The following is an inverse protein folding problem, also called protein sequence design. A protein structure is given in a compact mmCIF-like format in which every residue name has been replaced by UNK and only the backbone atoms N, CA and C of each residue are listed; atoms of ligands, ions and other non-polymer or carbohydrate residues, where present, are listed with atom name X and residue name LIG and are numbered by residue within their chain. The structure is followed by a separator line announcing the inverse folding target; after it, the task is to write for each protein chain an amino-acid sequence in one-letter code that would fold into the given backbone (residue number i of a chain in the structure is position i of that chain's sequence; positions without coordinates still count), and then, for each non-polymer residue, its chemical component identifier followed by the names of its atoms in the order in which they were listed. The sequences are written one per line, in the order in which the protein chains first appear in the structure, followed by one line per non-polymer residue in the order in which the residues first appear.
data_IF_263761355731
#
_entry.id   IF_263761355731
#
_cell.length_a   1.000
_cell.length_b   1.000
_cell.length_c   1.000
_cell.angle_alpha   90.00
_cell.angle_beta   90.00
_cell.angle_gamma   90.00
#
_symmetry.space_group_name_H-M   'P 1'
#
loop_
_entity.id
_entity.type
_entity.pdbx_description
1 polymer ?
#
# COMPACT_ATOMS: atom_id res chain seq x y z
N UNK A 1 -25.79 -9.35 -78.98
CA UNK A 1 -26.79 -10.10 -79.84
C UNK A 1 -27.99 -10.05 -78.81
N UNK A 2 -29.03 -9.68 -80.03
CA UNK A 2 -30.62 -8.77 -79.68
C UNK A 2 -31.47 -10.39 -78.90
N UNK A 3 -32.03 -10.62 -77.94
CA UNK A 3 -32.72 -12.01 -78.02
C UNK A 3 -34.26 -10.95 -78.35
N UNK A 4 -34.52 -12.46 -79.42
CA UNK A 4 -36.07 -11.99 -79.73
C UNK A 4 -37.14 -11.96 -78.73
N UNK A 5 -37.96 -10.78 -78.04
CA UNK A 5 -39.23 -11.30 -77.24
C UNK A 5 -40.07 -12.04 -78.52
N UNK A 6 -40.03 -13.60 -78.00
CA UNK A 6 -40.74 -14.45 -78.62
C UNK A 6 -41.94 -14.83 -78.22
N UNK A 7 -42.73 -14.19 -76.86
CA UNK A 7 -44.03 -14.71 -75.91
C UNK A 7 -45.18 -13.78 -76.00
N UNK A 8 -45.84 -14.25 -76.44
CA UNK A 8 -47.70 -13.44 -76.54
C UNK A 8 -47.50 -13.52 -74.74
N UNK A 9 -48.75 -12.78 -74.63
CA UNK A 9 -49.02 -12.06 -73.20
C UNK A 9 -49.77 -13.31 -72.57
N UNK A 10 -50.27 -13.91 -72.59
CA UNK A 10 -50.80 -15.79 -72.45
C UNK A 10 -50.84 -16.90 -71.77
N UNK A 11 -49.57 -17.27 -72.76
CA UNK A 11 -49.00 -18.19 -71.92
C UNK A 11 -48.35 -18.51 -71.32
N UNK A 12 -48.55 -19.14 -69.52
CA UNK A 12 -47.55 -19.33 -68.04
C UNK A 12 -47.32 -20.68 -68.37
N UNK A 13 -45.94 -20.95 -68.83
CA UNK A 13 -45.28 -22.00 -68.94
C UNK A 13 -44.73 -22.44 -67.74
N UNK A 14 -45.00 -23.84 -66.77
CA UNK A 14 -44.06 -24.23 -65.91
C UNK A 14 -42.47 -24.23 -66.30
N UNK A 15 -42.12 -23.09 -65.08
CA UNK A 15 -40.26 -22.89 -65.20
C UNK A 15 -39.65 -23.98 -64.24
N UNK A 16 -38.76 -25.26 -64.51
CA UNK A 16 -38.26 -25.59 -63.70
C UNK A 16 -37.01 -24.74 -62.79
N UNK A 17 -37.15 -24.83 -61.98
CA UNK A 17 -36.55 -23.77 -61.09
C UNK A 17 -35.43 -25.05 -60.14
N UNK A 18 -33.74 -25.42 -60.30
CA UNK A 18 -33.01 -26.07 -59.62
C UNK A 18 -32.56 -25.33 -58.31
N UNK A 19 -32.86 -25.72 -57.38
CA UNK A 19 -32.44 -25.47 -56.26
C UNK A 19 -31.53 -26.56 -55.50
N UNK A 20 -30.22 -25.70 -55.77
CA UNK A 20 -28.72 -26.48 -54.99
C UNK A 20 -28.62 -26.23 -53.95
N UNK A 21 -28.35 -26.94 -53.26
CA UNK A 21 -27.99 -27.01 -51.56
C UNK A 21 -26.02 -27.45 -52.01
N UNK A 22 -25.39 -26.53 -52.28
CA UNK A 22 -23.90 -26.50 -52.33
C UNK A 22 -23.22 -27.29 -50.79
N UNK A 23 -22.19 -28.87 -50.71
CA UNK A 23 -22.06 -29.16 -49.62
C UNK A 23 -22.66 -30.34 -49.05
N UNK A 24 -23.86 -30.38 -49.61
CA UNK A 24 -24.52 -31.61 -49.00
C UNK A 24 -24.93 -32.28 -50.35
N UNK A 25 -25.38 -34.06 -49.73
CA UNK A 25 -25.51 -34.88 -50.96
C UNK A 25 -26.40 -34.50 -51.93
N UNK A 26 -26.41 -35.27 -53.24
CA UNK A 26 -27.00 -34.25 -54.08
C UNK A 26 -28.80 -34.85 -54.31
N UNK A 27 -29.14 -35.93 -53.45
CA UNK A 27 -30.36 -36.10 -53.02
C UNK A 27 -31.06 -34.72 -52.31
N UNK A 28 -30.26 -34.09 -51.15
CA UNK A 28 -31.14 -33.20 -50.79
C UNK A 28 -31.26 -31.59 -51.69
N UNK A 29 -30.61 -32.10 -53.25
CA UNK A 29 -31.31 -30.86 -54.00
C UNK A 29 -32.79 -30.74 -54.44
N UNK A 30 -33.24 -29.93 -55.14
CA UNK A 30 -34.56 -29.99 -55.41
C UNK A 30 -34.80 -29.48 -56.71
N UNK A 31 -35.52 -30.09 -57.42
CA UNK A 31 -36.41 -29.12 -58.99
C UNK A 31 -37.93 -29.17 -58.17
N UNK A 32 -37.95 -27.69 -58.39
CA UNK A 32 -39.25 -26.66 -58.61
C UNK A 32 -39.68 -26.94 -59.54
N UNK A 33 -41.38 -27.02 -60.06
CA UNK A 33 -41.58 -26.45 -61.47
C UNK A 33 -42.32 -25.70 -61.09
N UNK A 34 -42.23 -23.84 -61.14
CA UNK A 34 -43.06 -22.73 -60.85
C UNK A 34 -43.72 -21.69 -61.94
N UNK A 35 -44.91 -21.86 -61.88
CA UNK A 35 -45.98 -21.21 -62.83
C UNK A 35 -45.91 -19.48 -62.40
N UNK A 36 -45.24 -18.10 -63.65
CA UNK A 36 -45.40 -17.38 -62.88
C UNK A 36 -47.00 -16.50 -63.40
N UNK A 37 -47.67 -15.79 -62.13
CA UNK A 37 -48.82 -15.20 -62.38
C UNK A 37 -48.37 -13.79 -62.90
N UNK A 38 -48.57 -13.07 -63.96
CA UNK A 38 -48.86 -11.86 -64.31
C UNK A 38 -49.89 -11.08 -63.74
N UNK A 39 -49.32 -10.70 -62.10
CA UNK A 39 -49.92 -9.41 -61.52
C UNK A 39 -49.55 -9.20 -60.23
N UNK A 40 -48.35 -8.34 -59.52
CA UNK A 40 -48.18 -7.37 -59.07
C UNK A 40 -46.84 -6.73 -59.22
N UNK A 41 -47.12 -5.07 -58.91
CA UNK A 41 -45.86 -4.42 -59.56
C UNK A 41 -45.45 -3.58 -58.23
N UNK A 42 -45.55 -4.42 -57.29
CA UNK A 42 -45.32 -3.86 -56.16
C UNK A 42 -43.85 -5.32 -55.65
N UNK A 43 -42.32 -4.07 -55.48
CA UNK A 43 -41.65 -4.28 -54.90
C UNK A 43 -41.65 -5.02 -53.85
N UNK A 44 -41.96 -5.98 -53.44
CA UNK A 44 -41.69 -6.56 -52.13
C UNK A 44 -40.28 -6.46 -51.38
N UNK A 45 -39.63 -5.78 -50.36
CA UNK A 45 -38.34 -6.36 -49.73
C UNK A 45 -38.42 -7.15 -48.45
N UNK A 46 -37.53 -7.98 -48.32
CA UNK A 46 -37.47 -8.80 -47.56
C UNK A 46 -36.05 -9.52 -47.33
N UNK A 47 -35.32 -10.17 -46.34
CA UNK A 47 -34.18 -10.40 -45.93
C UNK A 47 -33.59 -10.19 -45.12
N UNK A 48 -34.65 -9.39 -43.58
CA UNK A 48 -33.82 -8.98 -42.35
C UNK A 48 -33.71 -10.33 -41.88
N UNK A 49 -32.29 -10.92 -41.57
CA UNK A 49 -31.71 -11.56 -40.47
C UNK A 49 -32.77 -11.26 -39.03
N UNK A 50 -33.96 -13.00 -38.60
CA UNK A 50 -33.72 -12.48 -36.96
C UNK A 50 -33.20 -12.82 -36.35
N UNK A 51 -33.26 -12.31 -35.09
CA UNK A 51 -32.40 -11.99 -33.62
C UNK A 51 -32.66 -13.36 -33.19
N UNK A 52 -31.72 -14.24 -31.91
CA UNK A 52 -31.57 -14.77 -31.22
C UNK A 52 -33.27 -15.36 -30.51
N UNK A 53 -33.94 -14.22 -30.71
CA UNK A 53 -35.42 -14.42 -29.97
C UNK A 53 -36.30 -14.12 -31.04
N UNK A 54 -35.90 -14.76 -32.38
CA UNK A 54 -36.83 -14.95 -33.35
C UNK A 54 -37.74 -13.76 -33.90
N UNK A 55 -36.76 -13.26 -33.68
CA UNK A 55 -37.37 -11.43 -34.09
C UNK A 55 -37.01 -10.78 -34.89
N UNK A 56 -37.16 -9.96 -36.17
CA UNK A 56 -36.63 -8.71 -36.80
C UNK A 56 -36.32 -7.99 -35.93
N UNK A 57 -34.52 -7.58 -35.88
CA UNK A 57 -34.13 -6.54 -35.09
C UNK A 57 -32.45 -6.71 -35.55
N UNK A 58 -32.16 -5.58 -34.82
CA UNK A 58 -30.25 -5.52 -34.74
C UNK A 58 -30.18 -6.27 -34.22
N UNK A 59 -28.88 -7.10 -34.03
CA UNK A 59 -28.14 -7.60 -33.07
C UNK A 59 -27.11 -6.55 -32.43
N UNK A 60 -27.13 -6.52 -31.13
CA UNK A 60 -26.07 -5.93 -30.23
C UNK A 60 -25.00 -6.87 -29.88
N UNK A 61 -23.54 -6.45 -29.72
CA UNK A 61 -22.43 -7.40 -29.20
C UNK A 61 -21.40 -6.43 -28.36
N UNK A 62 -21.44 -7.00 -27.22
CA UNK A 62 -20.50 -5.87 -25.97
C UNK A 62 -18.90 -6.60 -26.52
N UNK A 63 -18.25 -5.17 -27.46
CA UNK A 63 -16.79 -5.87 -27.37
C UNK A 63 -15.84 -5.42 -27.31
N UNK A 64 -16.37 -5.11 -25.51
CA UNK A 64 -15.85 -3.60 -24.94
C UNK A 64 -13.99 -4.43 -24.17
N UNK A 65 -14.49 -6.12 -23.94
CA UNK A 65 -13.23 -6.68 -23.25
C UNK A 65 -12.40 -6.97 -24.29
N UNK A 66 -12.51 -7.50 -25.89
CA UNK A 66 -12.06 -7.84 -26.68
C UNK A 66 -11.24 -6.72 -27.64
N UNK A 67 -11.92 -5.16 -27.78
CA UNK A 67 -11.69 -3.98 -28.38
C UNK A 67 -11.04 -2.63 -27.83
N UNK A 68 -11.76 -2.84 -26.22
CA UNK A 68 -11.18 -1.34 -25.49
C UNK A 68 -9.88 -2.01 -24.56
N UNK A 69 -8.60 -0.57 -25.42
CA UNK A 69 -7.09 -1.13 -25.15
C UNK A 69 -6.97 -1.13 -23.70
N UNK A 70 -7.88 -0.45 -22.68
CA UNK A 70 -7.81 -0.12 -21.73
C UNK A 70 -8.18 -1.20 -20.46
N UNK A 71 -9.68 -1.92 -20.92
CA UNK A 71 -9.69 -3.44 -20.63
C UNK A 71 -8.64 -4.60 -21.04
N UNK A 72 -8.30 -4.52 -21.94
CA UNK A 72 -7.28 -5.57 -22.62
C UNK A 72 -6.33 -5.22 -21.29
N UNK A 73 -5.42 -4.19 -21.51
CA UNK A 73 -4.45 -3.55 -20.69
C UNK A 73 -4.75 -4.29 -18.78
N UNK A 74 -5.78 -3.95 -17.79
CA UNK A 74 -6.32 -4.05 -17.04
C UNK A 74 -6.41 -5.73 -17.14
N UNK A 75 -6.81 -6.46 -17.85
CA UNK A 75 -6.71 -8.33 -18.05
C UNK A 75 -5.33 -8.51 -17.91
N UNK A 76 -4.85 -8.48 -19.00
CA UNK A 76 -3.27 -8.55 -19.16
C UNK A 76 -2.64 -8.46 -17.59
N UNK A 77 -2.53 -7.25 -16.72
CA UNK A 77 -2.20 -7.35 -15.49
C UNK A 77 -2.88 -8.24 -14.84
N UNK A 78 -4.04 -8.26 -14.57
CA UNK A 78 -4.43 -9.15 -13.72
C UNK A 78 -4.39 -10.86 -14.01
N UNK A 79 -3.93 -11.18 -15.62
CA UNK A 79 -3.52 -12.64 -15.83
C UNK A 79 -2.34 -12.69 -15.09
N UNK A 80 -1.11 -12.00 -14.83
CA UNK A 80 0.03 -12.38 -14.30
C UNK A 80 0.24 -13.06 -12.74
N UNK A 81 -1.10 -12.37 -11.92
CA UNK A 81 -0.96 -12.42 -11.24
C UNK A 81 -2.55 -13.57 -10.72
N UNK A 82 -3.25 -14.02 -11.74
CA UNK A 82 -3.78 -15.14 -11.49
C UNK A 82 -2.74 -16.88 -12.31
N UNK A 83 -2.08 -16.40 -12.88
CA UNK A 83 -0.94 -17.45 -13.31
C UNK A 83 0.09 -17.80 -11.94
N UNK A 84 0.11 -16.87 -11.43
CA UNK A 84 1.04 -17.13 -9.85
C UNK A 84 0.07 -17.89 -9.21
N UNK A 85 -1.20 -17.61 -9.06
CA UNK A 85 -2.31 -18.33 -8.21
C UNK A 85 -2.54 -19.83 -8.94
N UNK A 86 -2.16 -19.85 -10.12
CA UNK A 86 -2.53 -21.47 -10.80
C UNK A 86 -1.91 -22.15 -10.99
N UNK A 87 -0.49 -21.37 -11.25
CA UNK A 87 0.81 -22.38 -11.34
C UNK A 87 1.61 -22.54 -9.85
N UNK A 88 1.47 -21.62 -9.41
CA UNK A 88 2.45 -21.94 -7.74
C UNK A 88 1.78 -21.94 -6.27
N UNK A 89 0.79 -21.10 -6.47
CA UNK A 89 0.37 -20.60 -5.06
C UNK A 89 -1.49 -21.41 -4.99
N UNK A 90 -2.38 -21.94 -5.41
CA UNK A 90 -3.40 -22.41 -5.74
C UNK A 90 -4.54 -21.80 -4.90
N UNK A 91 -3.66 -21.43 -3.59
CA UNK A 91 -4.78 -21.05 -1.98
C UNK A 91 -4.55 -19.58 -1.96
N UNK A 92 -3.91 -18.91 -2.93
CA UNK A 92 -3.33 -17.49 -3.08
C UNK A 92 -5.02 -16.52 -3.27
N UNK A 93 -5.79 -15.66 -2.49
CA UNK A 93 -6.48 -14.61 -2.52
C UNK A 93 -5.78 -13.68 -2.88
N UNK A 94 -6.37 -13.56 -4.46
CA UNK A 94 -5.95 -12.29 -5.33
C UNK A 94 -7.06 -11.02 -4.89
N UNK A 95 -8.15 -11.46 -5.01
CA UNK A 95 -9.26 -10.86 -4.54
C UNK A 95 -9.08 -9.75 -3.47
N UNK A 96 -8.74 -10.36 -2.52
CA UNK A 96 -8.91 -9.49 -0.92
C UNK A 96 -7.41 -8.55 -1.27
N UNK A 97 -6.78 -9.04 -1.99
CA UNK A 97 -5.46 -7.89 -2.17
C UNK A 97 -5.79 -6.74 -3.24
N UNK A 98 -6.90 -7.24 -4.22
CA UNK A 98 -7.06 -5.85 -5.07
C UNK A 98 -8.46 -5.09 -4.62
N UNK A 99 -8.91 -5.67 -3.21
CA UNK A 99 -10.19 -4.62 -3.02
C UNK A 99 -9.69 -3.66 -1.94
N UNK A 100 -8.65 -3.95 -1.42
CA UNK A 100 -8.01 -2.71 -0.73
C UNK A 100 -7.50 -1.66 -0.88
N UNK A 101 -8.18 -0.56 -0.12
CA UNK A 101 -7.81 0.87 -0.24
C UNK A 101 -6.70 1.34 0.84
N UNK A 102 -5.69 1.27 -0.27
CA UNK A 102 -4.58 1.52 0.73
C UNK A 102 -4.11 3.60 0.89
N UNK A 103 -3.85 3.77 2.00
CA UNK A 103 -3.23 5.23 2.42
C UNK A 103 -1.54 5.15 2.27
N UNK A 104 -1.20 5.96 1.18
CA UNK A 104 0.12 6.21 1.53
C UNK A 104 0.90 7.61 2.07
N UNK A 105 1.02 7.44 3.18
CA UNK A 105 1.46 8.93 3.97
C UNK A 105 3.04 9.20 3.74
N UNK A 106 3.39 10.20 2.64
CA UNK A 106 4.44 9.95 2.13
C UNK A 106 4.09 9.80 0.14
N UNK A 107 4.46 11.03 -0.24
CA UNK A 107 4.83 10.38 -1.88
C UNK A 107 6.29 10.65 -2.03
N UNK A 108 7.28 10.18 -1.21
CA UNK A 108 8.34 9.96 -1.40
C UNK A 108 9.14 9.02 -2.06
N UNK A 109 10.48 8.95 -1.83
CA UNK A 109 10.89 7.58 -2.30
C UNK A 109 10.63 6.24 -1.47
N UNK A 110 9.97 6.00 -0.55
CA UNK A 110 8.98 5.24 -0.26
C UNK A 110 7.93 4.96 -0.91
N UNK A 111 6.87 6.22 -0.65
CA UNK A 111 5.63 5.96 -1.69
C UNK A 111 5.87 6.39 -2.70
N UNK A 112 6.42 6.27 -3.52
CA UNK A 112 6.55 6.10 -5.23
C UNK A 112 7.03 4.68 -5.38
N UNK A 113 7.69 3.84 -4.63
CA UNK A 113 8.25 2.77 -4.70
C UNK A 113 6.86 1.14 -4.35
N UNK A 114 6.36 1.76 -3.06
CA UNK A 114 5.28 0.87 -2.29
C UNK A 114 4.12 0.97 -3.12
N UNK A 115 4.06 2.57 -3.74
CA UNK A 115 2.84 2.49 -4.63
C UNK A 115 3.29 1.51 -6.06
N UNK A 116 4.19 1.30 -6.99
CA UNK A 116 4.13 0.72 -7.71
C UNK A 116 4.34 -0.96 -7.65
N UNK A 117 4.40 -1.15 -6.54
CA UNK A 117 4.53 -2.71 -5.60
C UNK A 117 3.34 -3.18 -5.40
N UNK A 118 2.61 -2.21 -5.17
CA UNK A 118 0.70 -2.43 -4.86
C UNK A 118 0.42 -2.25 -5.98
N UNK A 119 0.57 -1.88 -6.99
CA UNK A 119 -0.12 -2.16 -8.63
C UNK A 119 -0.02 -2.94 -9.14
N UNK A 120 1.61 -3.39 -9.17
CA UNK A 120 1.80 -5.22 -9.32
C UNK A 120 1.15 -6.01 -8.72
N UNK A 121 0.96 -5.53 -7.64
CA UNK A 121 -0.09 -6.96 -6.58
C UNK A 121 -1.73 -6.48 -7.22
N UNK A 122 -1.73 -5.98 -7.91
CA UNK A 122 -3.10 -5.44 -8.31
C UNK A 122 -4.02 -5.01 -7.49
N UNK A 123 -3.70 -4.47 -6.52
CA UNK A 123 -4.41 -3.08 -5.97
C UNK A 123 -4.86 -1.77 -6.61
N UNK A 124 -6.19 -1.69 -6.57
CA UNK A 124 -7.05 -0.96 -7.52
C UNK A 124 -6.90 0.89 -6.82
N UNK A 125 -7.48 1.09 -5.32
CA UNK A 125 -7.16 1.92 -4.44
C UNK A 125 -6.26 2.63 -4.19
N UNK A 126 -5.56 3.37 -4.29
CA UNK A 126 -4.34 3.82 -3.88
C UNK A 126 -4.22 5.83 -3.31
N UNK A 127 -4.18 6.48 -2.26
CA UNK A 127 -4.27 7.53 -2.19
C UNK A 127 -3.14 8.00 -1.57
N UNK A 128 -2.34 8.97 -2.12
CA UNK A 128 -1.17 9.93 -1.45
C UNK A 128 -1.53 10.88 -0.71
N UNK A 129 -0.81 10.96 0.50
CA UNK A 129 -0.50 12.18 1.32
C UNK A 129 0.55 12.80 1.56
N UNK A 130 0.62 14.03 0.90
CA UNK A 130 2.16 15.09 1.40
C UNK A 130 1.97 15.90 0.56
N UNK A 131 2.76 17.17 1.57
CA UNK A 131 2.72 18.08 0.99
C UNK A 131 3.92 19.36 0.73
N UNK A 132 4.74 18.32 0.29
CA UNK A 132 5.57 18.97 -0.82
C UNK A 132 5.73 18.83 -2.20
N UNK A 133 6.35 19.95 -2.49
CA UNK A 133 6.82 19.63 -4.34
C UNK A 133 8.10 18.93 -4.69
N UNK A 134 7.67 18.19 -6.32
CA UNK A 134 9.01 18.25 -6.79
C UNK A 134 10.13 19.06 -6.87
N UNK A 135 11.04 18.32 -6.72
CA UNK A 135 12.05 18.72 -6.89
C UNK A 135 13.35 18.18 -8.05
N UNK A 136 14.46 19.08 -8.26
CA UNK A 136 15.46 18.43 -9.75
C UNK A 136 16.16 17.11 -8.81
N UNK A 137 16.80 17.34 -7.76
CA UNK A 137 16.82 15.94 -7.00
C UNK A 137 16.07 14.91 -6.72
N UNK A 138 14.54 14.70 -6.87
CA UNK A 138 13.54 13.93 -6.68
C UNK A 138 13.86 12.90 -7.79
N UNK A 139 13.33 12.98 -8.92
CA UNK A 139 13.28 12.06 -10.10
C UNK A 139 13.98 10.98 -10.34
N UNK A 140 15.31 10.96 -10.02
CA UNK A 140 16.34 10.13 -9.42
C UNK A 140 15.96 9.01 -8.91
N UNK A 141 15.55 9.49 -7.26
CA UNK A 141 15.15 8.59 -6.61
C UNK A 141 13.62 8.21 -6.47
N UNK A 142 12.78 8.90 -6.57
CA UNK A 142 11.39 9.09 -6.31
C UNK A 142 10.88 8.94 -7.41
N UNK A 143 10.11 7.39 -8.06
CA UNK A 143 10.31 6.82 -9.36
C UNK A 143 8.39 6.84 -10.33
N UNK A 144 8.13 7.67 -9.75
CA UNK A 144 6.58 7.91 -10.00
C UNK A 144 6.98 9.59 -10.68
N UNK A 145 7.73 10.25 -10.42
CA UNK A 145 8.39 12.20 -10.97
C UNK A 145 9.40 11.91 -11.99
N UNK A 146 8.96 13.16 -13.12
CA UNK A 146 10.35 13.16 -14.24
C UNK A 146 10.53 14.27 -14.12
N UNK A 147 11.33 14.91 -14.49
CA UNK A 147 11.78 16.35 -14.69
C UNK A 147 10.96 17.11 -15.07
N UNK A 148 9.77 16.78 -15.83
CA UNK A 148 8.88 17.93 -16.17
C UNK A 148 7.75 17.81 -15.12
N UNK A 149 7.99 17.46 -14.28
CA UNK A 149 7.44 17.65 -12.87
C UNK A 149 7.96 18.50 -11.93
N UNK A 150 9.40 19.14 -12.37
CA UNK A 150 9.75 20.26 -11.09
C UNK A 150 9.58 21.27 -11.48
N UNK A 151 10.58 22.21 -10.92
CA UNK A 151 10.03 23.78 -10.60
C UNK A 151 10.87 24.09 -11.91
N UNK A 152 10.78 23.68 -13.05
CA UNK A 152 10.89 24.92 -14.38
C UNK A 152 10.62 26.67 -14.70
N UNK A 153 10.00 27.12 -13.40
CA UNK A 153 9.89 28.41 -13.38
C UNK A 153 8.21 28.47 -13.27
N UNK A 154 7.53 28.18 -12.87
CA UNK A 154 6.29 28.01 -12.54
C UNK A 154 5.36 27.11 -10.59
N UNK A 155 6.86 26.77 -10.80
CA UNK A 155 6.75 26.23 -9.25
C UNK A 155 6.72 24.96 -9.64
N UNK A 156 7.23 23.90 -8.98
CA UNK A 156 7.34 22.28 -9.01
C UNK A 156 5.85 21.26 -8.92
N UNK A 157 5.37 20.77 -9.33
CA UNK A 157 4.09 19.84 -8.93
C UNK A 157 4.27 19.60 -7.34
N UNK A 158 3.23 19.46 -7.35
CA UNK A 158 2.64 18.92 -5.75
C UNK A 158 2.83 17.08 -5.80
N UNK A 159 3.20 17.11 -5.16
CA UNK A 159 3.69 15.54 -5.13
C UNK A 159 2.91 14.72 -5.01
N UNK A 160 2.25 14.45 -3.75
CA UNK A 160 0.52 13.88 -3.95
C UNK A 160 0.05 13.99 -5.36
N UNK A 161 -0.26 15.19 -6.10
CA UNK A 161 -1.17 15.19 -7.06
C UNK A 161 -0.41 14.44 -8.32
N UNK A 162 1.15 14.80 -7.87
CA UNK A 162 1.79 13.90 -9.09
C UNK A 162 2.22 12.18 -9.23
N UNK A 163 1.94 12.23 -7.91
CA UNK A 163 1.95 10.57 -8.09
C UNK A 163 1.12 9.69 -8.17
N UNK A 164 0.08 10.38 -7.42
CA UNK A 164 -1.47 9.84 -8.59
C UNK A 164 -1.64 10.19 -9.87
N UNK A 165 -1.41 10.95 -10.70
CA UNK A 165 -1.40 11.60 -12.03
C UNK A 165 -0.22 10.52 -12.33
N UNK A 166 0.41 10.10 -12.22
CA UNK A 166 1.60 9.10 -12.76
C UNK A 166 1.18 7.21 -12.63
N UNK A 167 0.53 7.10 -11.53
CA UNK A 167 0.01 6.09 -11.67
C UNK A 167 -1.06 5.87 -12.30
N UNK A 168 -1.82 6.48 -12.79
CA UNK A 168 -2.89 6.59 -14.06
C UNK A 168 -2.38 6.78 -15.10
N UNK A 169 -1.00 6.98 -15.37
CA UNK A 169 -0.11 7.08 -16.37
C UNK A 169 -0.13 5.55 -16.58
N UNK A 170 0.48 4.66 -15.80
CA UNK A 170 0.79 3.66 -15.73
C UNK A 170 -0.16 2.16 -16.02
N UNK A 171 -1.56 2.78 -15.25
CA UNK A 171 -2.55 1.65 -14.78
C UNK A 171 -3.86 3.00 -15.30
N UNK A 172 -4.49 3.01 -16.73
CA UNK A 172 -5.11 3.96 -16.33
C UNK A 172 -7.15 3.61 -15.51
N UNK A 173 -6.94 2.35 -15.37
CA UNK A 173 -8.02 1.75 -14.75
C UNK A 173 -7.72 2.09 -13.16
N UNK A 174 -6.65 2.27 -12.88
CA UNK A 174 -6.47 2.40 -11.04
C UNK A 174 -7.56 3.61 -10.36
N UNK A 175 -7.71 3.71 -9.33
CA UNK A 175 -8.36 4.52 -8.62
C UNK A 175 -7.48 5.44 -7.73
N UNK A 176 -6.62 6.38 -8.40
CA UNK A 176 -5.27 7.01 -7.38
C UNK A 176 -5.61 8.43 -7.62
N UNK A 177 -5.56 9.04 -6.14
CA UNK A 177 -6.17 10.33 -5.71
C UNK A 177 -4.87 10.65 -4.69
N UNK A 178 -4.48 11.97 -4.83
CA UNK A 178 -3.36 12.77 -4.31
C UNK A 178 -3.93 13.63 -3.35
N UNK A 179 -4.48 13.75 -2.18
CA UNK A 179 -3.79 15.04 -0.86
C UNK A 179 -3.26 16.05 -0.65
N UNK A 180 -2.96 17.10 -0.92
CA UNK A 180 -1.80 17.63 -0.18
C UNK A 180 -1.87 17.98 1.50
N UNK A 181 -1.60 17.67 2.17
CA UNK A 181 -2.10 17.30 3.78
C UNK A 181 -0.97 17.45 4.01
N UNK A 182 -0.52 18.58 5.55
CA UNK A 182 0.87 18.26 6.06
C UNK A 182 0.25 17.49 7.15
N UNK A 183 1.27 16.66 7.85
CA UNK A 183 0.72 15.97 8.81
C UNK A 183 1.44 16.88 10.33
N UNK A 184 0.51 16.72 11.47
CA UNK A 184 0.62 17.44 12.48
C UNK A 184 1.62 16.60 13.27
N UNK A 185 2.83 16.99 13.90
CA UNK A 185 4.01 16.71 14.46
C UNK A 185 4.03 17.30 15.96
N UNK A 186 3.91 16.62 16.89
CA UNK A 186 3.82 16.68 18.33
C UNK A 186 5.39 17.88 18.75
N UNK A 187 5.10 19.03 19.50
CA UNK A 187 5.49 19.83 19.70
C UNK A 187 6.10 20.87 18.60
N UNK A 188 5.21 20.79 17.57
CA UNK A 188 5.43 21.83 16.73
C UNK A 188 3.92 22.92 16.46
N UNK A 189 4.34 23.94 16.68
CA UNK A 189 3.05 25.12 16.77
C UNK A 189 2.22 25.28 15.23
N UNK A 190 2.98 24.63 14.27
CA UNK A 190 2.35 25.03 12.85
C UNK A 190 0.97 23.61 12.78
N UNK A 191 1.00 23.05 13.55
CA UNK A 191 0.31 22.14 13.72
C UNK A 191 -0.83 22.17 14.12
N UNK A 192 -2.20 21.76 12.95
CA UNK A 192 -3.39 22.01 12.86
C UNK A 192 -4.32 21.25 13.53
N UNK A 193 -5.36 21.21 14.38
CA UNK A 193 -6.58 20.17 14.64
C UNK A 193 -7.12 20.17 13.13
N UNK A 194 -7.24 21.19 12.22
CA UNK A 194 -7.90 21.02 10.88
C UNK A 194 -7.45 19.79 9.93
N UNK A 195 -6.31 20.10 10.09
CA UNK A 195 -5.22 18.84 9.12
C UNK A 195 -5.57 17.33 10.22
N UNK A 196 -4.92 17.33 11.42
CA UNK A 196 -5.95 16.17 12.22
C UNK A 196 -6.80 15.57 12.14
N UNK A 197 -7.96 16.28 11.91
CA UNK A 197 -9.54 15.84 11.58
C UNK A 197 -9.07 15.41 10.15
N UNK A 198 -8.79 15.79 8.79
CA UNK A 198 -8.58 15.36 7.63
C UNK A 198 -8.16 13.95 7.41
N UNK A 199 -6.79 14.21 7.90
CA UNK A 199 -5.88 13.10 8.21
C UNK A 199 -6.85 11.44 8.78
N UNK A 200 -7.67 11.77 10.31
CA UNK A 200 -8.43 10.91 10.61
C UNK A 200 -9.36 10.49 9.83
N UNK A 201 -10.51 11.11 8.88
CA UNK A 201 -11.02 10.58 7.80
C UNK A 201 -10.43 10.06 6.99
N UNK A 202 -9.31 10.41 7.07
CA UNK A 202 -8.66 9.27 5.52
C UNK A 202 -8.08 8.44 5.82
N UNK A 203 -7.89 7.93 7.50
CA UNK A 203 -7.14 7.09 7.39
C UNK A 203 -8.48 6.02 8.01
N UNK A 204 -9.90 6.77 8.17
CA UNK A 204 -10.81 5.94 8.22
C UNK A 204 -11.78 5.73 7.36
N UNK A 205 -11.63 5.86 6.17
CA UNK A 205 -11.98 5.83 4.72
C UNK A 205 -11.29 4.20 4.28
N UNK A 206 -9.95 4.27 4.41
CA UNK A 206 -9.24 3.19 3.84
C UNK A 206 -9.00 1.94 4.87
N UNK A 207 -8.80 1.24 4.07
CA UNK A 207 -8.23 -0.43 4.73
C UNK A 207 -6.74 -0.68 5.47
N UNK A 208 -6.01 0.04 4.67
CA UNK A 208 -4.31 -0.44 5.04
C UNK A 208 -3.80 0.99 4.89
N UNK A 209 -2.85 1.65 5.89
CA UNK A 209 -2.15 2.56 5.87
C UNK A 209 -0.60 2.49 6.06
N UNK A 210 0.08 3.22 5.12
CA UNK A 210 1.26 3.07 4.91
C UNK A 210 2.12 4.13 5.65
N UNK A 211 2.90 3.93 6.21
CA UNK A 211 3.17 5.32 7.38
C UNK A 211 5.07 5.62 6.31
N UNK A 212 5.31 6.44 5.68
CA UNK A 212 6.02 6.74 4.77
C UNK A 212 7.00 7.69 4.94
N UNK A 213 7.02 8.37 6.03
CA UNK A 213 7.11 9.69 6.11
C UNK A 213 8.63 9.97 6.56
N UNK A 214 8.75 10.71 6.25
CA UNK A 214 10.52 11.26 6.86
C UNK A 214 10.97 11.64 7.70
N UNK A 215 10.48 11.36 8.63
CA UNK A 215 10.47 11.79 10.52
C UNK A 215 9.96 10.90 11.07
N UNK A 216 10.45 10.76 12.43
CA UNK A 216 9.82 9.83 13.91
C UNK A 216 8.49 10.74 14.16
N UNK A 217 8.08 12.04 13.93
CA UNK A 217 7.17 12.80 14.68
C UNK A 217 5.89 12.78 13.67
N UNK A 218 6.45 12.67 12.20
CA UNK A 218 5.37 12.87 11.45
C UNK A 218 4.68 11.46 11.80
N UNK A 219 5.32 10.69 12.01
CA UNK A 219 4.74 9.39 12.04
C UNK A 219 3.68 9.22 13.23
N UNK A 220 3.93 9.89 14.29
CA UNK A 220 2.98 9.66 15.69
C UNK A 220 1.76 9.74 15.42
N UNK A 221 1.16 10.62 14.91
CA UNK A 221 -0.41 11.33 14.64
C UNK A 221 -1.24 9.59 14.16
N UNK A 222 -0.80 9.36 12.89
CA UNK A 222 -0.75 8.17 12.12
C UNK A 222 -1.32 7.22 12.91
N UNK A 223 0.27 7.17 13.94
CA UNK A 223 0.01 5.74 14.40
C UNK A 223 -0.99 5.48 15.78
N UNK A 224 -1.28 6.70 16.20
CA UNK A 224 -2.30 7.16 17.21
C UNK A 224 -3.80 6.92 16.55
N UNK A 225 -4.22 7.30 15.51
CA UNK A 225 -5.56 7.07 14.74
C UNK A 225 -5.44 5.99 14.28
N UNK A 226 -4.78 5.00 13.99
CA UNK A 226 -4.09 3.29 13.36
C UNK A 226 -4.91 2.69 14.50
N UNK A 227 -4.21 2.40 15.72
CA UNK A 227 -4.27 2.27 17.22
C UNK A 227 -5.86 2.24 17.62
N UNK A 228 -6.32 3.44 17.19
CA UNK A 228 -7.49 3.73 17.54
C UNK A 228 -9.00 3.12 16.88
N UNK A 229 -8.70 3.65 15.80
CA UNK A 229 -9.70 2.80 14.78
C UNK A 229 -9.48 1.99 14.12
N UNK A 230 -8.24 0.51 14.52
CA UNK A 230 -7.81 -0.40 14.15
C UNK A 230 -7.49 -1.00 13.23
N UNK A 231 -6.69 -0.21 12.39
CA UNK A 231 -6.35 0.04 11.30
C UNK A 231 -5.40 -1.08 10.99
N UNK A 232 -4.93 -1.63 9.60
CA UNK A 232 -3.79 -2.43 9.31
C UNK A 232 -3.13 -1.29 9.25
N UNK A 233 -2.22 -1.03 10.16
CA UNK A 233 -0.82 0.29 9.70
C UNK A 233 0.75 -0.69 9.54
N UNK A 234 1.70 -0.24 8.39
CA UNK A 234 2.73 -1.03 8.18
C UNK A 234 3.66 0.55 8.49
N UNK A 235 4.47 0.57 8.70
CA UNK A 235 5.35 1.54 9.03
C UNK A 235 6.98 1.26 8.25
N UNK A 236 7.39 1.96 7.22
CA UNK A 236 8.98 2.14 7.19
C UNK A 236 9.84 3.27 6.77
N UNK A 237 11.15 2.72 7.75
CA UNK A 237 12.11 3.76 7.65
C UNK A 237 13.01 3.22 7.41
N UNK A 238 14.08 4.54 7.11
CA UNK A 238 15.44 4.52 6.49
C UNK A 238 16.09 5.06 6.99
N UNK A 239 16.99 3.93 7.21
CA UNK A 239 18.57 4.92 7.67
C UNK A 239 19.46 4.82 6.42
N UNK A 240 20.96 5.36 6.63
CA UNK A 240 22.11 5.46 5.47
C UNK A 240 21.86 4.20 4.80
N UNK A 241 22.33 2.98 4.87
CA UNK A 241 22.46 1.69 4.72
C UNK A 241 21.35 0.54 5.69
N UNK A 242 20.52 0.77 6.10
CA UNK A 242 19.93 0.06 7.09
C UNK A 242 18.21 0.71 6.87
N UNK A 243 17.38 -0.06 7.45
CA UNK A 243 16.15 0.04 7.15
C UNK A 243 15.00 -1.11 7.91
N UNK A 244 13.73 -0.70 8.49
CA UNK A 244 12.68 -1.55 9.36
C UNK A 244 11.56 -1.23 8.28
N UNK A 245 10.76 -2.22 8.67
CA UNK A 245 9.58 -2.86 7.91
C UNK A 245 9.10 -3.37 9.61
N UNK A 246 7.69 -2.34 9.53
CA UNK A 246 6.96 -3.24 10.63
C UNK A 246 5.10 -2.76 10.26
N UNK A 247 4.81 -4.11 10.92
CA UNK A 247 3.56 -4.12 11.03
C UNK A 247 2.85 -3.41 12.77
N UNK A 248 2.22 -3.25 12.55
CA UNK A 248 1.84 -2.51 13.75
C UNK A 248 0.17 -3.29 14.72
N UNK A 249 0.30 -4.12 15.87
CA UNK A 249 -0.94 -5.10 16.31
C UNK A 249 -1.95 -4.15 16.06
N UNK A 250 -3.01 -5.15 15.91
CA UNK A 250 -3.97 -4.57 16.08
C UNK A 250 -5.02 -5.74 17.50
N UNK A 251 -5.77 -5.23 18.21
CA UNK A 251 -6.61 -5.86 19.14
C UNK A 251 -8.04 -6.14 19.16
N UNK A 252 -7.81 -8.15 19.21
CA UNK A 252 -9.11 -8.75 18.72
C UNK A 252 -9.39 -9.63 20.29
N UNK A 253 -10.00 -9.57 21.24
CA UNK A 253 -9.99 -10.77 22.70
C UNK A 253 -8.61 -10.73 23.47
N UNK A 254 -8.65 -11.87 23.86
CA UNK A 254 -7.21 -11.91 24.67
C UNK A 254 -5.89 -12.26 24.29
N UNK A 255 -5.76 -11.90 22.55
CA UNK A 255 -4.20 -11.96 22.24
C UNK A 255 -2.95 -11.43 22.39
N UNK A 256 -2.52 -11.05 22.48
CA UNK A 256 -1.42 -10.50 23.23
C UNK A 256 -0.60 -9.68 22.32
N UNK A 257 -1.22 -7.92 22.04
CA UNK A 257 -1.13 -7.13 21.21
C UNK A 257 0.44 -6.77 20.82
N UNK A 258 0.47 -7.13 19.34
CA UNK A 258 1.96 -6.57 19.16
C UNK A 258 2.19 -5.17 19.57
N UNK A 259 3.57 -4.50 19.41
CA UNK A 259 4.29 -3.38 19.58
C UNK A 259 3.62 -2.58 18.34
N UNK A 260 3.41 -0.86 18.50
CA UNK A 260 3.61 -0.38 17.21
C UNK A 260 5.17 0.28 17.10
N UNK A 261 5.32 0.90 16.43
CA UNK A 261 6.97 1.96 15.74
C UNK A 261 7.40 2.48 17.16
N UNK A 262 6.19 3.14 18.23
CA UNK A 262 6.93 3.78 19.47
C UNK A 262 6.95 2.71 20.55
N UNK A 263 6.75 1.48 20.85
CA UNK A 263 6.85 0.27 21.43
C UNK A 263 8.39 0.65 22.15
N UNK A 264 9.26 0.53 21.24
CA UNK A 264 10.42 -0.13 21.76
C UNK A 264 11.52 0.97 22.24
N UNK A 265 10.78 2.32 22.31
CA UNK A 265 11.75 3.23 22.32
C UNK A 265 11.52 4.23 23.61
N UNK A 266 11.57 4.46 24.50
CA UNK A 266 11.39 5.09 25.76
C UNK A 266 10.96 6.54 25.69
N UNK A 267 11.86 7.15 24.02
CA UNK A 267 12.09 8.76 24.22
C UNK A 267 10.42 9.08 23.22
N UNK A 268 10.02 10.35 23.92
CA UNK A 268 8.92 10.86 22.86
C UNK A 268 9.47 11.38 21.96
N UNK A 269 9.12 12.12 20.78
CA UNK A 269 8.98 12.34 19.53
C UNK A 269 9.01 13.54 20.18
N UNK A 270 10.19 14.18 20.14
CA UNK A 270 10.70 15.84 20.37
C UNK A 270 11.20 15.81 18.69
N UNK A 271 10.95 17.54 18.69
CA UNK A 271 12.53 17.99 17.35
C UNK A 271 13.81 16.92 17.04
N UNK A 272 13.37 16.33 16.33
CA UNK A 272 14.52 15.37 16.09
C UNK A 272 15.40 15.82 14.96
N UNK A 273 15.55 17.00 14.38
CA UNK A 273 16.00 17.79 13.38
C UNK A 273 17.94 17.91 13.48
N UNK A 274 18.11 17.47 15.00
CA UNK A 274 19.58 18.07 15.47
C UNK A 274 20.77 16.26 15.25
N UNK A 275 20.40 15.00 16.03
CA UNK A 275 20.55 14.13 16.53
C UNK A 275 20.62 12.90 15.87
N UNK A 276 19.97 11.63 15.25
CA UNK A 276 20.27 10.53 15.17
C UNK A 276 20.25 10.45 13.41
N UNK A 277 20.46 9.35 13.28
CA UNK A 277 21.17 8.45 11.86
C UNK A 277 19.66 7.16 11.28
N UNK A 278 18.81 7.02 11.76
CA UNK A 278 18.18 6.38 11.89
C UNK A 278 16.66 7.01 11.23
N UNK A 279 15.63 7.42 10.19
CA UNK A 279 14.97 8.89 10.03
C UNK A 279 15.35 10.20 9.99
N UNK A 280 16.53 10.32 9.74
CA UNK A 280 17.07 11.43 9.20
C UNK A 280 16.34 11.68 7.68
N UNK A 281 16.12 12.71 7.31
CA UNK A 281 15.65 13.18 5.93
C UNK A 281 16.39 12.06 4.66
N UNK A 282 15.29 11.62 4.21
CA UNK A 282 15.69 10.24 2.90
C UNK A 282 16.27 10.48 2.13
N UNK A 283 16.74 11.83 1.98
CA UNK A 283 17.45 12.27 1.00
C UNK A 283 19.19 11.47 1.08
N UNK A 284 19.70 11.58 2.23
CA UNK A 284 21.19 10.75 2.47
C UNK A 284 20.91 9.35 2.82
N UNK A 285 20.35 8.56 1.95
CA UNK A 285 20.47 6.67 1.79
C UNK A 285 21.21 6.19 0.45
N UNK A 286 21.68 5.04 0.77
CA UNK A 286 22.39 4.31 -0.31
C UNK A 286 20.74 4.23 -1.23
N UNK A 287 20.73 4.42 -2.32
CA UNK A 287 19.44 4.56 -3.04
C UNK A 287 18.82 2.96 -3.03
N UNK A 288 19.44 1.58 -3.32
CA UNK A 288 18.89 0.53 -3.30
C UNK A 288 18.07 0.08 -1.44
N UNK A 289 18.23 0.83 -0.63
CA UNK A 289 17.75 0.70 0.52
C UNK A 289 16.14 0.76 0.60
N UNK A 290 15.79 1.56 -0.40
CA UNK A 290 14.49 2.16 -0.49
C UNK A 290 13.40 1.43 -1.06
N UNK A 291 14.28 0.79 -2.28
CA UNK A 291 13.82 -0.25 -3.12
C UNK A 291 13.22 -1.41 -2.24
N UNK A 292 14.23 -2.24 -1.11
CA UNK A 292 14.51 -3.18 -0.87
C UNK A 292 13.53 -2.76 0.09
N UNK A 293 13.22 -1.80 1.43
CA UNK A 293 12.65 -2.11 2.03
C UNK A 293 11.16 -1.64 1.91
N UNK A 294 10.51 -1.16 0.47
CA UNK A 294 9.28 -1.07 -0.42
C UNK A 294 8.66 -2.28 -0.85
N UNK A 295 10.10 -3.41 -0.86
CA UNK A 295 8.98 -4.69 -1.71
C UNK A 295 8.92 -5.45 -0.54
N UNK A 296 9.77 -5.59 0.71
CA UNK A 296 9.25 -5.89 1.83
C UNK A 296 8.18 -5.57 2.49
N UNK A 297 7.73 -4.28 2.77
CA UNK A 297 6.73 -3.67 3.31
C UNK A 297 5.51 -4.27 2.57
N UNK A 298 5.12 -3.87 1.20
CA UNK A 298 4.66 -4.48 0.27
C UNK A 298 4.10 -6.29 0.19
N UNK A 299 5.22 -6.74 0.66
CA UNK A 299 5.17 -8.42 0.46
C UNK A 299 4.37 -8.73 1.73
N UNK A 300 4.73 -7.96 3.11
CA UNK A 300 4.03 -8.36 4.62
C UNK A 300 3.06 -8.18 4.19
N UNK A 301 2.39 -6.98 3.93
CA UNK A 301 0.90 -6.42 3.52
C UNK A 301 0.41 -7.94 2.87
N UNK A 302 0.54 -8.24 1.61
CA UNK A 302 0.25 -9.08 1.05
C UNK A 302 -0.03 -10.39 2.26
N UNK A 303 1.33 -10.84 2.52
CA UNK A 303 0.92 -12.25 3.50
C UNK A 303 -0.13 -11.61 4.67
N UNK A 304 0.43 -10.71 5.44
CA UNK A 304 -1.06 -10.51 6.33
C UNK A 304 -1.99 -10.34 5.57
N UNK A 305 -2.51 -10.50 4.70
CA UNK A 305 -3.86 -10.46 4.11
C UNK A 305 -4.40 -12.05 3.96
N UNK A 306 -3.33 -12.21 3.30
CA UNK A 306 -3.84 -14.18 3.58
C UNK A 306 -4.16 -14.85 5.01
N UNK A 307 -3.71 -14.16 5.57
CA UNK A 307 -4.17 -14.84 7.32
C UNK A 307 -5.05 -14.68 7.47
N UNK A 308 -5.71 -15.57 8.45
CA UNK A 308 -7.68 -15.81 8.63
C UNK A 308 -7.80 -14.22 9.60
N UNK A 309 -6.97 -13.91 10.42
CA UNK A 309 -6.83 -13.18 11.59
C UNK A 309 -6.33 -11.79 11.26
N UNK A 310 -5.93 -11.48 9.96
CA UNK A 310 -4.85 -10.50 9.31
C UNK A 310 -4.19 -9.63 10.16
N UNK A 311 -3.93 -8.32 10.62
CA UNK A 311 -3.31 -8.00 11.65
C UNK A 311 -3.20 -8.26 12.94
N UNK A 312 -4.47 -8.97 13.33
CA UNK A 312 -4.35 -9.80 14.49
C UNK A 312 -3.30 -10.85 14.93
N UNK A 313 -3.08 -10.88 13.50
CA UNK A 313 -2.19 -12.72 13.63
C UNK A 313 -0.96 -12.64 14.83
N UNK A 314 -0.40 -13.28 15.06
CA UNK A 314 1.06 -12.84 15.68
C UNK A 314 2.32 -13.44 14.84
N UNK A 315 3.48 -13.47 15.51
CA UNK A 315 4.58 -13.31 14.87
C UNK A 315 5.33 -14.30 14.31
N UNK A 316 4.72 -15.46 15.22
CA UNK A 316 4.97 -16.93 15.11
C UNK A 316 3.99 -17.73 14.04
N UNK A 317 3.20 -17.24 13.57
CA UNK A 317 2.06 -17.67 12.27
C UNK A 317 2.89 -17.64 11.21
N UNK A 318 1.94 -18.40 10.42
CA UNK A 318 2.05 -18.41 8.72
C UNK A 318 1.51 -18.15 7.82
N UNK A 319 1.35 -18.45 6.59
CA UNK A 319 0.50 -17.93 5.48
C UNK A 319 1.05 -18.55 4.42
N UNK A 320 0.10 -18.88 3.22
CA UNK A 320 0.80 -19.81 1.71
C UNK A 320 1.52 -18.58 0.86
N UNK A 321 2.06 -17.57 2.01
CA UNK A 321 3.59 -17.19 1.85
C UNK A 321 4.32 -17.13 2.40
N UNK A 322 4.81 -17.76 3.56
CA UNK A 322 5.51 -17.91 4.38
C UNK A 322 5.30 -17.54 5.81
N UNK A 323 6.13 -17.18 6.17
CA UNK A 323 6.63 -16.46 7.91
C UNK A 323 5.76 -14.93 7.98
N UNK A 324 4.75 -14.70 9.19
CA UNK A 324 4.08 -13.38 9.15
C UNK A 324 5.11 -12.52 10.37
N UNK A 325 6.14 -12.06 9.67
CA UNK A 325 6.88 -11.06 10.89
C UNK A 325 6.50 -10.10 11.33
N UNK A 326 6.40 -9.69 12.97
CA UNK A 326 6.13 -8.29 13.22
C UNK A 326 7.11 -7.22 12.54
N UNK A 327 8.49 -7.33 12.65
CA UNK A 327 9.08 -6.33 12.22
C UNK A 327 10.66 -7.19 10.90
N UNK A 328 11.02 -6.55 10.43
CA UNK A 328 11.99 -6.50 9.75
C UNK A 328 12.81 -5.67 9.51
N UNK A 329 14.25 -5.57 10.25
CA UNK A 329 15.29 -5.01 9.96
C UNK A 329 16.41 -5.42 9.46
N UNK A 330 16.78 -4.75 8.29
CA UNK A 330 17.79 -4.99 7.44
C UNK A 330 19.06 -4.00 7.07
N UNK A 331 19.99 -4.70 7.06
CA UNK A 331 21.60 -3.94 6.64
C UNK A 331 22.54 -4.65 6.00
N UNK A 332 21.95 -3.33 4.42
CA UNK A 332 22.72 -3.78 3.01
C UNK A 332 24.62 -3.47 3.46
N UNK A 333 24.80 -3.25 4.49
CA UNK A 333 26.50 -3.43 4.44
C UNK A 333 26.84 -4.78 4.46
N UNK A 334 26.13 -5.40 4.97
CA UNK A 334 26.03 -7.01 6.12
C UNK A 334 24.96 -8.29 5.03
N UNK A 335 24.29 -7.90 4.23
CA UNK A 335 22.92 -8.45 3.42
C UNK A 335 22.53 -9.25 4.42
N UNK A 336 22.06 -8.38 5.78
CA UNK A 336 21.33 -9.59 6.59
C UNK A 336 20.09 -8.76 7.77
N UNK A 337 19.04 -9.51 7.40
CA UNK A 337 17.38 -9.73 7.92
C UNK A 337 17.63 -9.95 9.74
N UNK A 338 17.03 -9.09 10.56
CA UNK A 338 16.97 -9.81 11.72
C UNK A 338 15.03 -9.24 11.78
N UNK A 339 14.21 -10.27 12.96
CA UNK A 339 13.19 -10.36 12.25
C UNK A 339 12.62 -10.21 14.13
N UNK A 340 12.87 -9.03 14.96
CA UNK A 340 12.48 -9.15 16.18
C UNK A 340 10.64 -8.71 16.10
N UNK A 341 10.19 -9.71 17.34
CA UNK A 341 8.86 -9.15 17.71
C UNK A 341 8.73 -8.47 19.13
N UNK A 342 8.15 -7.73 19.29
CA UNK A 342 7.97 -7.00 20.57
C UNK A 342 6.12 -6.93 20.61
N UNK A 343 5.83 -6.92 22.10
CA UNK A 343 4.66 -6.92 22.64
C UNK A 343 4.24 -5.19 22.85
N UNK A 344 3.01 -5.00 22.63
CA UNK A 344 3.00 -3.15 22.89
C UNK A 344 3.02 -3.06 24.43
N UNK A 345 3.53 -1.97 24.28
CA UNK A 345 4.10 -1.49 25.85
C UNK A 345 2.83 -0.35 26.24
N UNK A 346 2.87 -1.15 27.48
CA UNK A 346 2.06 0.16 28.54
C UNK A 346 1.31 1.52 28.65
N UNK A 347 2.75 1.67 28.81
CA UNK A 347 2.97 3.02 28.76
C UNK A 347 3.73 3.60 27.27
N UNK A 348 3.71 3.14 26.17
CA UNK A 348 3.96 3.77 24.30
C UNK A 348 2.98 5.01 24.81
N UNK A 349 3.38 5.98 24.11
CA UNK A 349 3.00 7.21 23.81
C UNK A 349 2.01 7.29 23.03
N UNK A 350 1.92 5.91 21.98
CA UNK A 350 1.07 5.63 20.92
C UNK A 350 0.02 4.96 21.02
N UNK A 351 0.12 4.05 21.41
CA UNK A 351 -0.94 2.80 21.10
C UNK A 351 -1.10 2.11 23.13
N UNK A 352 -0.79 2.70 23.62
CA UNK A 352 -0.78 2.85 24.97
C UNK A 352 -3.03 2.98 25.39
N UNK A 353 -2.90 2.21 26.44
CA UNK A 353 -4.80 2.71 26.90
C UNK A 353 -5.51 3.81 27.00
N UNK A 354 -3.75 4.40 27.81
CA UNK A 354 -4.42 5.60 27.99
C UNK A 354 -4.62 7.24 26.99
N UNK A 355 -3.40 6.53 25.72
CA UNK A 355 -3.31 7.70 24.71
C UNK A 355 -4.51 6.94 23.96
N UNK A 356 -4.88 5.55 23.94
CA UNK A 356 -6.12 5.55 23.27
C UNK A 356 -7.56 6.29 23.18
N UNK A 357 -7.42 6.05 24.59
CA UNK A 357 -8.97 6.71 25.64
C UNK A 357 -8.76 8.41 25.55
N UNK A 358 -7.99 8.79 25.37
CA UNK A 358 -7.47 10.46 25.54
C UNK A 358 -7.78 10.67 24.38
N UNK A 359 -7.65 10.26 23.16
CA UNK A 359 -7.75 10.73 21.64
C UNK A 359 -9.18 10.37 21.71
N UNK A 360 -9.69 9.39 22.28
CA UNK A 360 -11.42 9.38 21.99
C UNK A 360 -12.02 10.23 22.45
N UNK A 361 -11.95 10.42 23.91
CA UNK A 361 -12.62 11.43 24.53
C UNK A 361 -12.68 12.30 24.55
N UNK A 362 -11.46 13.08 24.27
CA UNK A 362 -10.81 14.40 24.33
C UNK A 362 -10.00 14.76 23.45
N UNK A 363 -10.32 14.55 22.01
CA UNK A 363 -9.60 14.50 20.63
C UNK A 363 -8.76 15.96 20.72
N UNK A 364 -9.79 17.28 20.63
CA UNK A 364 -8.86 18.27 20.57
C UNK A 364 -8.21 18.93 21.34
N UNK A 365 -8.78 19.30 22.62
CA UNK A 365 -7.71 19.21 24.04
C UNK A 365 -6.62 18.32 23.82
N UNK A 366 -6.60 17.20 23.88
CA UNK A 366 -5.32 16.18 23.83
C UNK A 366 -3.91 16.56 22.80
N UNK A 367 -5.14 16.85 21.63
CA UNK A 367 -4.06 17.20 20.40
C UNK A 367 -3.46 18.81 20.21
N UNK A 368 -4.19 19.44 21.33
CA UNK A 368 -3.09 20.95 21.26
C UNK A 368 -2.54 20.73 22.15
N UNK A 369 -2.45 19.68 23.26
CA UNK A 369 -1.53 19.76 24.12
C UNK A 369 -0.60 19.15 24.52
N UNK A 370 -0.72 18.25 22.79
CA UNK A 370 0.58 17.83 22.12
C UNK A 370 1.26 18.25 21.40
N UNK A 371 0.15 18.89 20.54
CA UNK A 371 0.95 20.11 19.40
C UNK A 371 2.08 21.15 20.22
N UNK A 372 1.56 21.71 21.51
CA UNK A 372 2.41 22.69 21.95
C UNK A 372 3.38 22.44 22.87
N UNK A 373 3.14 20.87 23.67
CA UNK A 373 4.49 20.17 24.56
C UNK A 373 4.88 19.06 24.16
N UNK A 374 5.94 19.40 24.17
CA UNK A 374 7.18 17.88 23.88
C UNK A 374 7.54 16.94 25.01
N UNK A 375 6.65 17.27 26.06
CA UNK A 375 6.81 16.63 27.19
C UNK A 375 5.25 15.76 28.01
N UNK A 376 4.43 16.74 27.34
CA UNK A 376 2.64 16.07 27.59
C UNK A 376 2.79 14.43 27.49
N UNK A 377 3.43 14.28 26.08
CA UNK A 377 3.35 12.61 26.05
C UNK A 377 3.58 11.62 27.34
N UNK A 378 4.98 12.33 27.87
CA UNK A 378 5.65 11.65 28.89
C UNK A 378 5.09 11.64 30.12
N UNK A 379 4.51 12.96 30.61
CA UNK A 379 4.08 12.24 31.47
C UNK A 379 2.71 11.90 31.68
N UNK A 380 1.88 12.51 30.47
CA UNK A 380 0.69 11.19 30.16
C UNK A 380 0.60 10.29 30.40
N UNK A 381 1.89 9.17 30.08
CA UNK A 381 2.07 7.85 29.79
C UNK A 381 2.76 7.08 31.08
N UNK A 382 3.41 8.45 31.81
CA UNK A 382 3.96 8.06 33.24
C UNK A 382 5.30 8.09 32.68
N UNK A 383 6.02 7.67 31.46
CA UNK A 383 7.51 8.04 31.33
C UNK A 383 8.12 9.07 31.88
N UNK A 384 8.46 9.96 32.11
CA UNK A 384 8.80 11.09 32.70
C UNK A 384 9.14 10.47 34.49
N UNK A 385 7.86 9.34 35.16
CA UNK A 385 8.33 8.98 36.13
C UNK A 385 9.84 7.89 36.34
N UNK A 386 9.46 6.71 35.34
CA UNK A 386 9.47 5.80 34.63
C UNK A 386 11.35 6.60 34.71
N UNK A 387 11.68 7.25 33.59
CA UNK A 387 13.13 7.99 34.03
C UNK A 387 13.70 8.52 35.34
N UNK A 388 12.72 9.24 36.00
CA UNK A 388 13.19 9.41 37.58
C UNK A 388 13.59 8.55 37.66
N UNK A 389 13.02 7.39 38.13
CA UNK A 389 12.93 5.88 38.63
C UNK A 389 14.16 5.57 38.23
N UNK A 390 14.43 5.17 36.58
CA UNK A 390 15.97 4.62 36.34
C UNK A 390 17.23 5.66 36.49
N UNK A 391 16.74 6.77 36.52
CA UNK A 391 17.97 8.01 36.93
C UNK A 391 18.47 7.93 38.23
N UNK A 392 17.57 7.91 39.35
CA UNK A 392 17.71 7.38 40.89
C UNK A 392 18.57 6.22 41.40
N UNK A 393 17.99 5.03 40.34
CA UNK A 393 18.34 3.79 40.53
C UNK A 393 20.23 3.55 39.61
N UNK A 394 20.83 4.37 39.11
CA UNK A 394 22.11 4.47 38.24
C UNK A 394 22.74 5.09 39.58
N UNK A 395 22.30 6.29 40.25
CA UNK A 395 23.07 7.20 41.10
C UNK A 395 22.84 5.99 42.48
N UNK A 396 21.99 5.15 42.69
CA UNK A 396 22.35 4.28 43.53
C UNK A 396 23.76 3.11 43.87
N UNK A 397 23.58 2.67 42.31
CA UNK A 397 24.24 1.42 42.23
C UNK A 397 26.12 2.05 41.70
N UNK A 398 25.92 4.01 41.00
CA UNK A 398 27.10 4.37 41.38
C UNK A 398 27.74 4.82 42.88
N UNK A 399 26.30 5.28 43.65
CA UNK A 399 27.48 4.97 45.03
C UNK A 399 27.96 3.79 46.09
N UNK A 400 27.54 2.87 45.74
CA UNK A 400 27.84 1.34 45.89
C UNK A 400 29.08 0.86 45.53
N UNK A 401 29.89 1.58 44.43
CA UNK A 401 31.39 1.35 44.77
C UNK A 401 32.45 2.27 44.84
N UNK A 402 32.28 3.38 45.85
CA UNK A 402 33.04 3.85 46.25
C UNK A 402 33.03 3.81 47.47
N UNK A 403 32.75 2.33 48.09
CA UNK A 403 33.12 1.82 49.44
C UNK A 403 34.11 0.39 49.24
N UNK A 404 34.97 0.79 49.12
CA UNK A 404 36.27 -0.06 49.38
C UNK A 404 37.13 1.17 50.04
N UNK A 405 37.09 0.72 51.44
CA UNK A 405 38.02 1.41 52.07
C UNK A 405 39.66 1.62 51.94
N UNK A 406 40.24 2.74 51.93
CA UNK A 406 41.12 3.01 51.81
C UNK A 406 41.06 3.02 53.70
N UNK A 407 41.65 1.81 53.89
CA UNK A 407 42.31 1.85 55.29
C UNK A 407 42.92 0.44 55.80
N UNK A 408 44.35 0.52 55.77
CA UNK A 408 45.25 -0.92 56.10
C UNK A 408 47.05 -0.05 56.08
N UNK A 409 47.33 0.66 57.67
CA UNK A 409 48.31 1.38 57.59
C UNK A 409 49.54 -0.06 58.37
N UNK A 410 50.57 0.46 57.32
CA UNK A 410 52.01 0.00 58.53
C UNK A 410 52.08 -1.49 58.96
N UNK A 411 52.72 -2.51 58.36
CA UNK A 411 53.56 -3.03 59.44
C UNK A 411 54.00 -4.19 58.51
N UNK A 412 55.92 -4.20 58.06
CA UNK A 412 56.23 -5.18 58.19
C UNK A 412 57.99 -4.46 57.52
N UNK A 413 58.72 -4.11 57.85
CA UNK A 413 60.28 -4.08 58.18
C UNK A 413 61.01 -5.49 57.95
N UNK A 414 61.80 -5.91 57.41
CA UNK A 414 62.64 -6.73 57.55
C UNK A 414 62.43 -8.38 57.11
N UNK A 415 62.87 -9.20 56.11
CA UNK A 415 63.83 -9.93 55.48
C UNK A 415 63.72 -10.04 54.06
N UNK A 416 65.19 -9.33 53.51
CA UNK A 416 66.78 -10.72 53.38
C UNK A 416 66.60 -11.45 52.24
N UNK A 417 67.39 -10.75 51.32
CA UNK A 417 68.18 -11.44 50.38
C UNK A 417 67.87 -13.55 50.64
N UNK A 418 67.69 -13.82 49.39
CA UNK A 418 67.88 -15.11 49.07
C UNK A 418 67.74 -15.74 47.33
N UNK A 419 68.94 -15.63 46.74
CA UNK A 419 69.17 -16.39 45.72
C UNK A 419 68.39 -16.82 44.75
N UNK A 420 68.54 -17.14 43.19
CA UNK A 420 68.84 -18.34 42.42
C UNK A 420 67.68 -19.39 42.62
N UNK A 421 66.79 -19.38 41.18
CA UNK A 421 67.14 -20.15 40.53
C UNK A 421 66.10 -19.83 39.34
#
# INVERSE_FOLDING_TARGET
MKYHRLFSSKDIWPIDVICLRIGAPFESSLVLSVSIDEESKQDVWIGWEKNKRDKFGPRCINLQNDLDPLRIADSSADLNLKLMKWRLVPDLDLDIIKSQKCLLLGAGTLGCSVARNLVAWGVRHVTFVDNGRVSFSNPVRQSLFSYGDCDLGAGGKMKAEAAALALKAILPTINSTGVTLEIPMPGHYSATIENAVKLHDLIEEHDVVFLLTDSRESRWLPTVICSVLQKLAITTALGYDTYLVMRHGQAEGANQKLGCYFCNDVTAPGNSMEDRTLDQQCTVTRPGVSNVASALAVELLVSVLQHRQKGVATSTEETVLGILPHSIRGFISHFTHILPSTVSFSQCIACSPIVEKSYSENKTEFLDNVFKSTKYLEDLTGLTELFKATDSLEMLELNDEDDYDEDDEENLESMEDLGEV
#
